data_IF_105947470665
#
_entry.id   IF_105947470665
#
_cell.length_a   1.000
_cell.length_b   1.000
_cell.length_c   1.000
_cell.angle_alpha   90.00
_cell.angle_beta   90.00
_cell.angle_gamma   90.00
#
_symmetry.space_group_name_H-M   'P 1'
#
loop_
_entity.id
_entity.type
_entity.pdbx_description
1 polymer ?
#
# COMPACT_ATOMS: atom_id res chain seq x y z
N UNK A 1 -1.34 -1.34 -14.51
CA UNK A 1 -1.82 -2.41 -13.27
C UNK A 1 -1.21 -3.32 -12.12
N UNK A 2 -0.23 -3.37 -12.69
CA UNK A 2 1.06 -4.56 -11.90
C UNK A 2 2.45 -3.25 -10.91
N UNK A 3 1.83 -2.27 -11.20
CA UNK A 3 3.28 -1.16 -10.69
C UNK A 3 4.11 -1.52 -9.29
N UNK A 4 2.98 -2.23 -8.35
CA UNK A 4 3.40 -2.31 -6.93
C UNK A 4 4.25 -3.84 -7.03
N UNK A 5 3.35 -4.66 -8.29
CA UNK A 5 4.62 -6.08 -8.27
C UNK A 5 5.97 -5.94 -8.92
N UNK A 6 5.71 -4.88 -9.93
CA UNK A 6 6.93 -4.38 -10.54
C UNK A 6 8.10 -4.13 -9.80
N UNK A 7 7.68 -2.78 -9.03
CA UNK A 7 8.41 -2.63 -7.86
C UNK A 7 8.06 -3.61 -6.61
N UNK A 8 8.19 -4.78 -6.73
CA UNK A 8 8.08 -5.41 -5.10
C UNK A 8 8.56 -5.06 -4.20
N UNK A 9 9.97 -4.57 -4.33
CA UNK A 9 10.99 -4.10 -3.13
C UNK A 9 11.40 -3.15 -3.63
N UNK A 10 10.63 -2.18 -4.08
CA UNK A 10 11.33 -0.97 -4.39
C UNK A 10 10.36 0.10 -3.52
N UNK A 11 11.36 0.89 -2.73
CA UNK A 11 11.09 2.51 -1.29
C UNK A 11 11.85 3.18 -2.16
N UNK A 12 12.17 3.71 -2.98
CA UNK A 12 12.38 4.37 -3.95
C UNK A 12 11.20 5.27 -4.58
N UNK A 13 11.66 6.89 -4.86
CA UNK A 13 10.38 7.17 -5.54
C UNK A 13 9.15 7.15 -4.97
N UNK A 14 8.13 7.20 -5.71
CA UNK A 14 6.67 7.55 -5.28
C UNK A 14 5.76 6.99 -6.09
N UNK A 15 4.66 6.70 -5.52
CA UNK A 15 3.37 5.99 -6.11
C UNK A 15 2.19 6.91 -6.28
N UNK A 16 1.68 6.63 -7.54
CA UNK A 16 0.52 7.27 -7.40
C UNK A 16 -0.76 6.33 -6.62
N UNK A 17 -1.96 7.49 -6.44
CA UNK A 17 -2.99 7.01 -6.26
C UNK A 17 -3.57 6.29 -6.44
N UNK A 18 -3.93 5.67 -8.13
CA UNK A 18 -4.51 4.77 -8.98
C UNK A 18 -3.42 3.64 -8.51
N UNK A 19 -1.93 3.66 -9.09
CA UNK A 19 -1.24 2.28 -7.97
C UNK A 19 -1.41 1.43 -6.46
N UNK A 20 -1.60 2.66 -5.85
CA UNK A 20 -1.76 2.11 -4.43
C UNK A 20 -3.37 1.59 -4.35
N UNK A 21 -3.86 2.43 -4.80
CA UNK A 21 -5.64 1.78 -4.79
C UNK A 21 -6.31 0.41 -5.71
N UNK A 22 -5.29 0.37 -6.87
CA UNK A 22 -5.78 -0.72 -7.50
C UNK A 22 -4.89 -2.51 -7.09
N UNK A 23 -3.80 -1.95 -6.10
CA UNK A 23 -3.31 -3.24 -4.95
C UNK A 23 -3.82 -3.60 -3.56
N UNK A 24 -4.86 -2.58 -3.16
CA UNK A 24 -5.43 -2.37 -2.30
C UNK A 24 -6.97 -3.32 -2.32
N UNK A 25 -7.53 -2.79 -3.79
CA UNK A 25 -8.56 -3.51 -3.95
C UNK A 25 -8.11 -5.30 -4.24
N UNK A 26 -7.22 -5.52 -5.03
CA UNK A 26 -6.54 -6.78 -5.33
C UNK A 26 -6.25 -7.41 -3.50
N UNK A 27 -5.39 -6.84 -2.56
CA UNK A 27 -5.39 -7.23 -1.25
C UNK A 27 -6.49 -7.29 -0.88
N UNK A 28 -7.70 -6.67 -0.55
CA UNK A 28 -9.29 -6.91 -0.23
C UNK A 28 -9.81 -7.80 -0.80
N UNK A 29 -10.05 -8.41 -2.01
CA UNK A 29 -10.48 -9.49 -2.81
C UNK A 29 -9.83 -10.59 -2.49
N UNK A 30 -8.52 -10.87 -2.26
CA UNK A 30 -8.04 -11.89 -1.94
C UNK A 30 -8.25 -12.49 -0.14
N UNK A 31 -8.06 -11.40 0.30
CA UNK A 31 -8.65 -11.49 1.95
C UNK A 31 -9.89 -11.71 1.84
N UNK A 32 -11.30 -11.36 1.21
CA UNK A 32 -12.76 -11.48 1.29
C UNK A 32 -12.53 -13.02 0.86
N UNK A 33 -12.37 -13.25 -0.41
CA UNK A 33 -12.32 -14.83 -0.76
C UNK A 33 -11.77 -15.68 0.36
N UNK A 34 -10.29 -15.65 0.57
CA UNK A 34 -9.87 -16.46 1.94
C UNK A 34 -10.60 -16.59 2.97
N UNK A 35 -11.39 -15.63 3.77
CA UNK A 35 -12.00 -15.54 4.77
C UNK A 35 -13.74 -16.20 4.27
N UNK A 36 -14.41 -16.10 3.43
CA UNK A 36 -15.35 -16.69 3.17
C UNK A 36 -15.03 -18.25 2.74
N UNK A 37 -13.82 -18.50 2.44
CA UNK A 37 -13.90 -19.89 2.44
C UNK A 37 -13.58 -20.63 4.04
N UNK A 38 -12.93 -19.42 5.14
CA UNK A 38 -12.80 -19.90 6.03
C UNK A 38 -14.16 -20.28 7.26
N UNK A 39 -14.83 -19.35 6.93
CA UNK A 39 -16.07 -19.22 7.94
C UNK A 39 -17.17 -19.91 7.54
N UNK A 40 -16.92 -20.82 6.37
CA UNK A 40 -17.81 -22.28 6.14
C UNK A 40 -17.55 -23.19 7.10
N UNK A 41 -16.18 -23.12 7.55
CA UNK A 41 -15.84 -24.26 8.74
C UNK A 41 -15.77 -25.88 8.54
N UNK A 42 -15.86 -25.76 6.87
CA UNK A 42 -15.84 -27.35 6.54
C UNK A 42 -14.56 -27.66 6.41
N UNK A 43 -13.93 -29.03 6.85
CA UNK A 43 -12.60 -29.05 6.96
C UNK A 43 -11.82 -28.65 5.81
N UNK A 44 -12.13 -29.34 4.72
CA UNK A 44 -11.34 -28.77 3.32
C UNK A 44 -11.43 -27.67 2.78
N UNK A 45 -12.44 -27.27 2.76
CA UNK A 45 -12.73 -25.23 2.76
C UNK A 45 -11.90 -24.57 3.42
N UNK A 46 -12.02 -24.61 4.78
CA UNK A 46 -11.54 -23.97 6.13
C UNK A 46 -9.43 -24.28 5.89
N UNK A 47 -9.49 -25.08 5.32
CA UNK A 47 -7.65 -25.29 5.23
C UNK A 47 -7.10 -24.84 4.11
N UNK A 48 -8.06 -24.93 2.76
CA UNK A 48 -7.60 -24.08 1.51
C UNK A 48 -7.75 -21.98 1.91
N UNK A 49 -8.92 -22.10 2.63
CA UNK A 49 -9.15 -20.32 2.90
C UNK A 49 -7.72 -20.02 3.81
N UNK A 50 -7.58 -20.89 4.78
CA UNK A 50 -6.11 -20.69 5.80
C UNK A 50 -4.94 -20.72 4.79
N UNK A 51 -4.79 -21.53 3.74
CA UNK A 51 -3.49 -21.65 3.07
C UNK A 51 -3.43 -20.66 2.21
N UNK A 52 -4.79 -20.17 0.99
CA UNK A 52 -4.85 -18.81 0.65
C UNK A 52 -4.12 -17.73 1.26
N UNK A 53 -4.54 -17.71 2.55
CA UNK A 53 -4.50 -15.87 3.82
C UNK A 53 -3.32 -16.14 3.77
N UNK A 54 -2.15 -17.56 4.78
CA UNK A 54 -1.09 -17.52 4.76
C UNK A 54 -0.58 -17.37 3.72
N UNK A 55 -0.40 -17.50 2.34
CA UNK A 55 0.46 -17.33 1.21
C UNK A 55 0.24 -15.73 0.50
N UNK A 56 -0.29 -15.74 0.50
CA UNK A 56 -1.12 -14.18 0.38
C UNK A 56 -0.40 -13.12 1.67
N UNK A 57 -0.44 -13.11 2.80
CA UNK A 57 0.10 -12.68 3.30
C UNK A 57 1.69 -12.25 3.35
N UNK A 58 2.36 -13.66 3.14
CA UNK A 58 4.09 -13.62 2.87
C UNK A 58 4.20 -13.00 1.43
N UNK A 59 3.83 -13.20 0.40
CA UNK A 59 4.00 -12.59 -1.06
C UNK A 59 3.49 -11.32 -0.90
N UNK A 60 2.83 -10.67 -0.37
CA UNK A 60 1.66 -9.44 -0.34
C UNK A 60 2.04 -8.28 0.90
N UNK A 61 3.07 -9.35 2.04
CA UNK A 61 3.75 -8.09 2.72
C UNK A 61 4.52 -6.80 2.10
N UNK A 62 5.48 -7.47 1.59
CA UNK A 62 6.43 -6.50 1.17
C UNK A 62 6.42 -5.55 -0.19
N UNK A 63 5.39 -6.18 -1.01
CA UNK A 63 4.81 -4.55 -2.29
C UNK A 63 3.62 -3.71 -1.22
N UNK A 64 3.07 -4.37 -0.38
CA UNK A 64 2.23 -3.67 0.37
C UNK A 64 3.60 -2.55 1.62
N UNK A 65 4.50 -2.79 1.86
CA UNK A 65 4.59 -1.66 2.47
C UNK A 65 5.67 -0.85 1.72
N UNK A 66 5.76 -1.35 0.42
CA UNK A 66 6.38 -0.60 -0.73
C UNK A 66 5.52 0.66 -0.98
N UNK A 67 4.70 -0.20 -1.54
CA UNK A 67 4.00 0.83 -2.38
C UNK A 67 2.95 2.09 -1.34
N UNK A 68 2.92 1.67 -0.07
CA UNK A 68 2.83 2.52 1.29
C UNK A 68 3.48 3.56 1.51
N UNK A 69 4.79 3.20 1.57
CA UNK A 69 6.11 3.71 2.05
C UNK A 69 6.42 5.10 0.43
N UNK A 70 6.20 4.53 -0.77
CA UNK A 70 6.17 5.18 -1.62
C UNK A 70 5.27 6.00 -2.00
N UNK A 71 3.76 5.55 -1.73
CA UNK A 71 2.38 6.80 -1.65
C UNK A 71 3.17 7.71 -0.11
N UNK A 72 3.90 7.82 0.63
CA UNK A 72 3.98 8.68 1.64
C UNK A 72 5.13 9.57 0.99
N UNK A 73 6.10 9.09 0.63
CA UNK A 73 6.90 9.76 -0.46
C UNK A 73 6.34 11.18 -1.60
N UNK A 74 5.12 10.73 -1.79
CA UNK A 74 4.25 11.24 -2.83
C UNK A 74 3.92 12.27 -1.78
N UNK A 75 3.64 12.39 -0.57
CA UNK A 75 3.58 13.29 -0.11
C UNK A 75 4.76 14.54 0.57
N UNK A 76 5.87 14.28 0.29
CA UNK A 76 7.25 14.50 0.65
C UNK A 76 7.10 14.28 2.27
N UNK A 77 6.90 12.73 2.99
CA UNK A 77 6.65 12.18 4.33
C UNK A 77 8.08 11.08 3.92
N UNK A 78 8.57 11.43 5.20
CA UNK A 78 9.33 9.96 4.90
C UNK A 78 8.69 8.70 5.62
N UNK A 79 9.22 7.78 4.78
CA UNK A 79 8.36 6.42 4.51
C UNK A 79 8.58 5.73 6.05
N UNK A 80 9.31 6.17 6.61
CA UNK A 80 9.51 5.32 8.13
C UNK A 80 8.25 5.95 8.91
N UNK A 81 7.25 6.94 8.92
CA UNK A 81 6.17 6.87 9.00
C UNK A 81 5.18 5.75 8.61
N UNK A 82 4.91 5.33 8.03
CA UNK A 82 4.28 4.00 7.21
C UNK A 82 4.49 3.21 8.08
N UNK A 83 6.04 3.01 8.50
CA UNK A 83 6.63 1.81 9.09
C UNK A 83 6.03 1.55 10.75
N UNK A 84 5.86 3.39 11.23
CA UNK A 84 5.30 3.39 12.73
C UNK A 84 3.83 3.33 12.97
N UNK A 85 3.13 4.08 11.72
CA UNK A 85 1.66 3.60 11.47
C UNK A 85 1.25 2.24 11.36
N UNK A 86 1.78 1.51 10.78
CA UNK A 86 1.75 0.14 10.57
C UNK A 86 1.65 -0.91 12.04
N UNK A 87 3.02 -0.33 13.13
CA UNK A 87 3.44 -1.10 14.01
C UNK A 87 2.40 -0.45 15.20
N UNK A 88 1.83 0.75 15.01
CA UNK A 88 1.37 1.35 16.31
C UNK A 88 -0.47 1.02 16.16
N UNK A 89 -0.56 0.71 14.51
CA UNK A 89 -1.58 -0.35 14.16
C UNK A 89 -2.29 -1.69 14.48
N UNK A 90 -0.87 -2.32 14.87
CA UNK A 90 -1.37 -3.29 16.02
C UNK A 90 -1.84 -3.08 17.39
N UNK A 91 -1.32 -2.16 17.58
CA UNK A 91 -1.94 -1.90 19.35
C UNK A 91 -3.78 -1.31 19.05
N UNK A 92 -4.19 -2.71 19.92
CA UNK A 92 -5.93 -1.95 20.49
C UNK A 92 -6.22 -0.42 20.65
N UNK A 93 -7.30 0.65 19.96
CA UNK A 93 -7.40 1.49 20.32
C UNK A 93 -6.64 2.52 19.24
N UNK A 94 -5.39 2.68 19.67
CA UNK A 94 -4.50 3.31 18.98
C UNK A 94 -4.03 2.86 17.39
N UNK A 95 -4.35 1.74 17.22
CA UNK A 95 -4.66 1.44 15.83
C UNK A 95 -5.61 2.17 15.36
N UNK A 96 -6.80 2.27 15.76
CA UNK A 96 -7.97 3.05 14.93
C UNK A 96 -7.37 4.01 14.63
N UNK A 97 -6.40 5.28 15.10
CA UNK A 97 -6.18 6.39 14.92
C UNK A 97 -5.21 6.75 13.86
N UNK A 98 -4.11 5.62 14.05
CA UNK A 98 -2.87 4.74 13.31
C UNK A 98 -3.39 4.89 11.89
N UNK A 99 -4.34 3.91 11.46
CA UNK A 99 -4.98 3.94 10.42
C UNK A 99 -5.66 4.69 9.92
N UNK A 100 -6.49 5.40 10.76
CA UNK A 100 -7.35 6.56 10.37
C UNK A 100 -6.46 7.80 9.93
N UNK A 101 -5.11 8.33 10.55
CA UNK A 101 -3.72 9.20 9.94
C UNK A 101 -3.28 8.39 8.66
N UNK A 102 -3.04 6.86 8.60
CA UNK A 102 -3.06 6.38 7.03
C UNK A 102 -3.65 6.57 5.92
N UNK A 103 -5.13 6.83 6.19
CA UNK A 103 -6.13 6.29 5.37
C UNK A 103 -6.07 8.08 5.12
N UNK A 104 -5.92 9.35 5.80
CA UNK A 104 -5.73 10.50 5.46
C UNK A 104 -4.88 10.73 4.37
N UNK A 105 -3.56 10.11 4.66
CA UNK A 105 -2.64 10.36 3.56
C UNK A 105 -2.85 9.87 2.68
N UNK A 106 -3.48 8.20 2.64
CA UNK A 106 -3.26 7.89 1.15
C UNK A 106 -4.36 8.45 0.10
N UNK A 107 -5.55 8.57 0.62
CA UNK A 107 -6.43 9.41 0.13
C UNK A 107 -6.36 10.94 -0.53
N UNK A 108 -5.55 11.48 0.21
CA UNK A 108 -5.33 13.10 -0.43
C UNK A 108 -4.46 12.85 -1.89
N UNK A 109 -4.45 13.67 -2.44
CA UNK A 109 -3.18 14.55 -3.62
C UNK A 109 -1.82 14.43 -2.98
N UNK A 110 -0.66 13.83 -4.03
CA UNK A 110 0.59 14.13 -3.83
C UNK A 110 1.01 15.36 -3.87
N UNK A 111 2.53 15.84 -3.41
CA UNK A 111 2.64 16.92 -4.06
C UNK A 111 2.81 17.44 -4.97
N UNK A 112 2.07 18.71 -5.74
CA UNK A 112 2.20 18.74 -7.60
C UNK A 112 3.88 19.11 -7.54
N UNK A 113 4.08 18.28 -9.01
CA UNK A 113 5.93 18.53 -9.13
C UNK A 113 6.95 17.51 -8.62
N UNK A 114 7.82 17.64 -8.57
CA UNK A 114 9.09 16.90 -8.27
C UNK A 114 9.16 17.05 -6.76
N UNK A 115 9.45 16.58 -6.09
CA UNK A 115 9.92 16.38 -4.33
C UNK A 115 11.23 15.76 -4.16
N UNK A 116 11.48 15.36 -3.17
CA UNK A 116 12.73 15.27 -2.20
C UNK A 116 12.82 13.63 -2.76
N UNK A 117 11.67 13.02 -2.96
CA UNK A 117 11.65 11.75 -3.40
C UNK A 117 11.50 11.30 -4.79
N UNK A 118 11.47 11.96 -5.70
CA UNK A 118 11.31 12.46 -7.32
C UNK A 118 10.26 12.59 -7.87
N UNK A 119 10.42 12.84 -9.29
CA UNK A 119 9.27 13.45 -10.53
C UNK A 119 7.87 13.10 -10.00
N UNK A 120 6.80 13.67 -10.65
CA UNK A 120 5.51 13.65 -10.10
C UNK A 120 5.08 12.48 -10.79
N UNK A 121 4.31 11.66 -9.80
CA UNK A 121 4.28 9.68 -10.99
C UNK A 121 2.77 9.91 -11.92
N UNK A 122 2.27 11.03 -11.69
CA UNK A 122 0.95 11.62 -12.56
C UNK A 122 1.35 12.48 -13.83
N UNK A 123 2.58 13.07 -13.57
CA UNK A 123 3.16 14.18 -14.66
C UNK A 123 4.32 14.21 -14.53
N UNK A 124 4.98 13.19 -14.76
CA UNK A 124 6.24 13.22 -14.77
C UNK A 124 7.64 14.70 -16.15
N UNK A 125 6.37 14.73 -16.99
CA UNK A 125 6.97 15.63 -18.28
C UNK A 125 6.91 17.11 -17.41
N UNK A 126 6.33 17.70 -16.67
CA UNK A 126 6.21 19.00 -15.95
C UNK A 126 7.68 19.06 -15.16
N UNK A 127 8.52 18.40 -14.83
CA UNK A 127 9.41 17.94 -14.28
C UNK A 127 11.01 18.62 -15.18
N UNK A 128 10.75 18.91 -16.59
CA UNK A 128 11.55 19.22 -17.75
C UNK A 128 10.84 20.93 -18.33
N UNK A 129 10.02 21.22 -17.87
CA UNK A 129 9.66 22.52 -18.04
C UNK A 129 9.75 23.68 -17.63
N UNK A 130 10.25 23.58 -16.44
CA UNK A 130 10.60 25.00 -15.52
C UNK A 130 12.23 25.64 -16.02
N UNK A 131 13.11 24.99 -16.74
CA UNK A 131 14.76 25.41 -17.08
C UNK A 131 14.48 25.49 -18.58
N UNK A 132 13.64 26.53 -19.09
CA UNK A 132 13.82 27.22 -20.51
C UNK A 132 13.66 28.54 -20.06
#
# INVERSE_FOLDING_TARGET
MFGAFNNYADFSGRASRSEFWLFQLLNMFVVLVATALIVTREGGTFVVGVGILAFWVLIAFVPALSVTVRRFHDHNISGWWAVVLYALGLIPYVGVLANLGMLCVVVRGGTWGPNNYGPDPVNPWRSGASLA
#
